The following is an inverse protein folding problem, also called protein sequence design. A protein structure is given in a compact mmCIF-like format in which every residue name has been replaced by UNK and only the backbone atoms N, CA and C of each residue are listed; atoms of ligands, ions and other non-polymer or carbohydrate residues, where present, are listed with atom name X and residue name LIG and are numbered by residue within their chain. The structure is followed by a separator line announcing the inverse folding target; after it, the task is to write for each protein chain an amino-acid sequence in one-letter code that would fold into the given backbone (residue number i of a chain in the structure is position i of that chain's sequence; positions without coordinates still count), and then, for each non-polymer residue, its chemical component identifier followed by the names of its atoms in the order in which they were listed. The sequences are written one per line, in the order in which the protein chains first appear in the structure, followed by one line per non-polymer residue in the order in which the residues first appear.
data_IF_181955916828
#
_entry.id   IF_181955916828
#
_cell.length_a   1.000
_cell.length_b   1.000
_cell.length_c   1.000
_cell.angle_alpha   90.00
_cell.angle_beta   90.00
_cell.angle_gamma   90.00
#
_symmetry.space_group_name_H-M   'P 1'
#
loop_
_entity.id
_entity.type
_entity.pdbx_description
1 polymer ?
#
# COMPACT_ATOMS: atom_id res chain seq x y z
N UNK A 1 29.68 0.42 -16.80
CA UNK A 1 29.68 -0.58 -17.76
C UNK A 1 27.86 -0.73 -17.90
N UNK A 2 27.64 -0.90 -18.89
CA UNK A 2 26.16 -0.14 -19.68
C UNK A 2 25.59 -0.99 -19.77
N UNK A 3 25.97 -2.56 -20.17
CA UNK A 3 25.15 -3.69 -20.55
C UNK A 3 24.37 -4.38 -19.07
N UNK A 4 23.24 -3.74 -19.26
CA UNK A 4 22.87 -4.32 -18.29
C UNK A 4 21.94 -5.82 -19.17
N UNK A 5 22.12 -7.22 -19.13
CA UNK A 5 21.78 -8.08 -19.63
C UNK A 5 20.61 -7.96 -20.18
N UNK A 6 20.34 -8.60 -21.61
CA UNK A 6 18.82 -8.91 -21.65
C UNK A 6 17.50 -9.71 -20.44
N UNK A 7 17.46 -8.81 -20.02
CA UNK A 7 17.14 -9.69 -18.70
C UNK A 7 15.34 -9.72 -19.24
N UNK A 8 15.24 -10.96 -18.91
CA UNK A 8 13.50 -10.74 -19.38
C UNK A 8 12.44 -10.79 -18.19
N UNK A 9 13.08 -11.36 -16.64
CA UNK A 9 12.08 -11.13 -15.96
C UNK A 9 13.28 -10.30 -14.72
N UNK A 10 12.53 -9.35 -13.99
CA UNK A 10 12.79 -8.60 -13.45
C UNK A 10 12.15 -8.46 -11.76
N UNK A 11 12.16 -8.24 -10.71
CA UNK A 11 11.36 -8.23 -9.37
C UNK A 11 12.30 -7.26 -8.51
N UNK A 12 11.58 -5.99 -8.04
CA UNK A 12 11.79 -4.59 -7.12
C UNK A 12 11.47 -4.85 -6.28
N UNK A 13 11.65 -4.92 -5.02
CA UNK A 13 11.29 -4.33 -3.95
C UNK A 13 11.43 -2.80 -3.79
N UNK A 14 10.68 -1.91 -3.19
CA UNK A 14 11.88 -0.46 -2.90
C UNK A 14 10.78 -0.14 -1.83
N UNK A 15 11.75 0.51 -0.61
CA UNK A 15 11.20 1.41 0.44
C UNK A 15 11.95 2.59 0.13
N UNK A 16 11.92 3.81 -0.67
CA UNK A 16 11.93 5.30 -1.07
C UNK A 16 11.68 6.13 -0.83
N UNK A 17 12.52 7.23 -0.61
CA UNK A 17 12.00 8.83 -0.85
C UNK A 17 11.85 8.55 -2.37
N UNK A 18 10.74 10.16 -2.31
CA UNK A 18 10.80 10.31 -3.98
C UNK A 18 11.60 10.58 -4.57
N UNK A 19 12.79 11.27 -4.32
CA UNK A 19 13.94 11.48 -5.05
C UNK A 19 15.14 10.18 -5.50
N UNK A 20 14.67 9.37 -4.20
CA UNK A 20 16.05 8.38 -5.07
C UNK A 20 14.93 7.31 -5.60
N UNK A 21 13.48 7.40 -5.73
CA UNK A 21 12.39 6.91 -6.50
C UNK A 21 13.11 7.35 -8.07
N UNK A 22 13.01 8.24 -8.30
CA UNK A 22 12.95 9.28 -9.19
C UNK A 22 14.24 9.38 -10.10
N UNK A 23 15.58 9.46 -9.06
CA UNK A 23 16.79 9.64 -9.67
C UNK A 23 17.72 7.80 -9.98
N UNK A 24 17.57 7.36 -9.12
CA UNK A 24 17.57 5.55 -8.62
C UNK A 24 17.08 4.51 -10.12
N UNK A 25 15.80 4.67 -9.09
CA UNK A 25 14.82 3.64 -9.33
C UNK A 25 14.45 3.64 -10.99
N UNK A 26 13.72 4.80 -11.53
CA UNK A 26 13.33 4.70 -12.64
C UNK A 26 14.05 4.77 -14.14
N UNK A 27 15.76 5.62 -13.95
CA UNK A 27 16.19 5.34 -15.10
C UNK A 27 17.32 4.18 -14.80
N UNK A 28 17.00 3.07 -13.65
CA UNK A 28 17.43 1.41 -13.50
C UNK A 28 16.35 0.97 -14.65
N UNK A 29 14.70 1.02 -14.32
CA UNK A 29 13.97 0.51 -15.08
C UNK A 29 13.75 0.90 -16.74
N UNK A 30 13.82 2.04 -16.78
CA UNK A 30 13.96 2.76 -18.31
C UNK A 30 14.78 1.88 -19.32
N UNK A 31 15.95 1.43 -18.66
CA UNK A 31 17.43 0.64 -19.51
C UNK A 31 16.95 -0.73 -19.82
N UNK A 32 15.70 -1.46 -19.13
CA UNK A 32 15.61 -2.45 -19.58
C UNK A 32 14.36 -2.89 -20.14
N UNK A 33 15.09 -1.90 -21.58
CA UNK A 33 14.05 -2.50 -22.50
C UNK A 33 13.25 -3.21 -22.94
N UNK A 34 14.39 -5.01 -22.72
CA UNK A 34 13.73 -6.16 -22.87
C UNK A 34 13.36 -7.13 -22.53
N UNK A 35 12.55 -6.33 -20.64
CA UNK A 35 11.83 -6.98 -20.50
C UNK A 35 10.60 -7.45 -20.43
N UNK A 36 10.26 -8.49 -20.82
CA UNK A 36 9.32 -9.17 -20.77
C UNK A 36 8.39 -9.32 -19.55
N UNK A 37 8.80 -9.64 -18.00
CA UNK A 37 7.94 -9.44 -17.15
C UNK A 37 8.49 -8.47 -16.06
N UNK A 38 7.96 -8.33 -15.31
CA UNK A 38 7.95 -7.15 -13.93
C UNK A 38 7.64 -7.49 -12.66
N UNK A 39 7.70 -7.70 -11.55
CA UNK A 39 6.96 -7.67 -10.68
C UNK A 39 7.41 -6.67 -9.77
N UNK A 40 6.54 -5.52 -9.41
CA UNK A 40 7.13 -4.71 -8.33
C UNK A 40 6.51 -4.03 -7.46
N UNK A 41 7.10 -3.83 -6.09
CA UNK A 41 6.58 -3.80 -5.14
C UNK A 41 7.48 -2.08 -4.86
N UNK A 42 6.74 -1.08 -4.64
CA UNK A 42 7.05 0.62 -4.43
C UNK A 42 6.30 0.55 -3.09
N UNK A 43 6.82 1.37 -1.91
CA UNK A 43 6.30 1.98 -1.03
C UNK A 43 7.04 3.59 -1.20
N UNK A 44 6.44 4.84 -1.45
CA UNK A 44 6.87 5.52 -1.60
C UNK A 44 6.48 6.84 -0.71
N UNK A 45 7.09 7.87 -0.35
CA UNK A 45 7.22 8.74 0.67
C UNK A 45 7.72 9.90 0.72
N UNK A 46 7.06 11.48 1.30
CA UNK A 46 7.55 12.47 0.58
C UNK A 46 7.53 13.10 -0.53
N UNK A 47 6.00 12.52 -1.26
CA UNK A 47 5.38 13.06 -2.50
C UNK A 47 4.45 14.02 -2.65
N UNK A 48 4.42 15.07 -3.36
CA UNK A 48 3.56 16.08 -3.95
C UNK A 48 2.12 15.53 -4.18
N UNK A 49 2.49 14.26 -5.49
CA UNK A 49 1.63 13.88 -5.74
C UNK A 49 1.72 12.30 -5.75
N UNK A 50 0.36 11.90 -6.33
CA UNK A 50 -0.02 10.19 -5.93
C UNK A 50 0.56 9.55 -7.57
N UNK A 51 0.98 8.18 -7.11
CA UNK A 51 1.61 7.55 -8.35
C UNK A 51 0.06 7.38 -9.01
N UNK A 52 -0.30 7.96 -10.11
CA UNK A 52 -1.18 7.47 -10.77
C UNK A 52 -1.15 6.10 -12.53
N UNK A 53 -1.98 5.99 -12.79
CA UNK A 53 -1.76 5.17 -13.85
C UNK A 53 -1.19 6.40 -15.24
N UNK A 54 -1.23 7.63 -15.44
CA UNK A 54 -0.64 8.43 -15.76
C UNK A 54 1.00 8.34 -15.62
N UNK A 55 1.16 8.36 -14.74
CA UNK A 55 2.41 8.67 -13.80
C UNK A 55 2.91 7.38 -14.27
N UNK A 56 2.48 6.62 -14.02
CA UNK A 56 3.95 5.12 -14.62
C UNK A 56 3.22 4.47 -15.73
N UNK A 57 2.59 5.37 -16.61
CA UNK A 57 2.78 4.91 -18.10
C UNK A 57 3.94 5.82 -18.43
N UNK A 58 3.71 6.96 -18.33
CA UNK A 58 4.82 7.52 -18.64
C UNK A 58 6.35 7.58 -18.26
N UNK A 59 6.49 6.94 -16.96
CA UNK A 59 7.44 6.97 -16.20
C UNK A 59 7.78 5.44 -16.42
N UNK A 60 7.64 4.39 -16.44
CA UNK A 60 7.99 3.21 -16.80
C UNK A 60 7.53 2.34 -18.15
N UNK A 61 6.03 2.02 -18.42
CA UNK A 61 5.51 1.44 -18.81
C UNK A 61 5.94 1.81 -20.43
N UNK A 62 5.83 3.19 -21.06
CA UNK A 62 6.30 3.12 -22.61
C UNK A 62 7.75 2.84 -22.82
N UNK A 63 8.20 2.62 -21.84
CA UNK A 63 10.37 2.36 -22.25
C UNK A 63 10.26 0.92 -22.05
N UNK A 64 8.84 0.11 -21.75
CA UNK A 64 9.59 -1.38 -22.15
C UNK A 64 8.42 -2.34 -22.69
N UNK A 65 8.83 -1.73 -24.13
CA UNK A 65 7.58 -2.21 -24.94
C UNK A 65 7.49 -3.92 -25.28
N UNK A 66 8.23 -4.82 -24.73
CA UNK A 66 8.39 -6.02 -24.38
C UNK A 66 7.74 -6.56 -23.35
N UNK A 67 7.57 -5.51 -22.39
CA UNK A 67 6.45 -6.39 -21.33
C UNK A 67 5.28 -6.40 -21.98
N UNK A 68 4.92 -7.84 -20.72
CA UNK A 68 3.36 -8.79 -21.54
C UNK A 68 3.16 -8.98 -20.14
N UNK A 69 3.91 -9.00 -18.85
CA UNK A 69 3.62 -9.14 -17.62
C UNK A 69 3.89 -8.15 -16.88
N UNK A 70 3.01 -7.44 -16.09
CA UNK A 70 3.39 -6.47 -14.77
C UNK A 70 2.30 -6.60 -13.78
N UNK A 71 3.19 -7.21 -12.67
CA UNK A 71 2.69 -7.49 -11.43
C UNK A 71 2.75 -6.17 -10.30
N UNK A 72 2.35 -5.79 -9.72
CA UNK A 72 2.59 -4.15 -9.17
C UNK A 72 1.71 -4.34 -7.73
N UNK A 73 2.30 -3.94 -6.58
CA UNK A 73 1.83 -2.83 -5.41
C UNK A 73 2.62 -1.34 -5.30
N UNK A 74 2.18 -0.03 -5.49
CA UNK A 74 2.35 1.08 -5.49
C UNK A 74 1.78 1.26 -4.00
N UNK A 75 2.07 1.94 -3.15
CA UNK A 75 1.52 2.86 -2.57
C UNK A 75 2.87 4.23 -2.32
N UNK A 76 1.66 5.39 -2.10
CA UNK A 76 2.13 6.85 -2.27
C UNK A 76 1.94 7.35 -1.13
N UNK A 77 2.52 7.63 -0.42
CA UNK A 77 2.20 9.04 0.68
C UNK A 77 2.57 10.13 0.71
N UNK A 78 1.81 10.78 0.61
CA UNK A 78 1.77 12.66 0.30
C UNK A 78 1.20 13.47 1.45
N UNK A 79 1.77 14.80 1.75
CA UNK A 79 1.47 15.71 2.51
C UNK A 79 -0.03 16.54 1.64
N UNK A 80 -0.92 16.48 2.61
CA UNK A 80 -2.20 17.54 2.46
C UNK A 80 -1.90 18.84 2.78
N UNK A 81 -1.89 19.87 1.88
CA UNK A 81 -2.22 21.19 1.99
C UNK A 81 -3.56 21.66 1.45
N UNK A 82 -4.03 22.71 1.90
CA UNK A 82 -5.77 22.93 1.90
C UNK A 82 -5.66 23.22 0.30
N UNK A 83 -4.45 23.16 -0.55
CA UNK A 83 -5.38 22.97 -2.21
C UNK A 83 -5.12 21.78 -2.95
N UNK A 84 -5.26 20.50 -2.15
CA UNK A 84 -5.56 19.84 -2.77
C UNK A 84 -6.79 18.83 -3.30
N UNK A 85 -7.07 19.04 -4.37
CA UNK A 85 -8.01 17.93 -4.83
C UNK A 85 -7.94 16.63 -4.08
N UNK A 86 -9.12 16.14 -3.46
CA UNK A 86 -9.42 15.18 -2.78
C UNK A 86 -9.66 14.14 -3.76
N UNK A 87 -8.82 13.38 -4.36
CA UNK A 87 -9.10 11.94 -5.27
C UNK A 87 -9.58 10.62 -4.25
N UNK A 88 -10.85 10.44 -4.96
CA UNK A 88 -11.17 8.97 -4.25
C UNK A 88 -10.71 7.48 -5.19
N UNK A 89 -10.97 6.60 -4.33
CA UNK A 89 -10.25 5.59 -4.75
C UNK A 89 -10.84 5.13 -6.53
N UNK A 90 -11.67 5.56 -6.79
CA UNK A 90 -12.38 5.44 -8.62
C UNK A 90 -11.59 6.72 -9.40
N UNK A 91 -11.53 7.48 -8.91
CA UNK A 91 -10.44 8.84 -9.32
C UNK A 91 -9.21 8.28 -10.09
N UNK A 92 -8.50 7.63 -9.17
CA UNK A 92 -7.30 6.80 -8.96
C UNK A 92 -7.36 5.49 -9.94
N UNK A 93 -8.75 4.42 -9.54
CA UNK A 93 -8.60 3.21 -10.57
C UNK A 93 -8.52 3.77 -12.13
N UNK A 94 -9.73 4.98 -12.50
CA UNK A 94 -10.09 5.30 -14.04
C UNK A 94 -8.55 5.87 -14.19
N UNK A 95 -7.50 6.15 -13.52
CA UNK A 95 -6.09 6.61 -14.61
C UNK A 95 -5.68 5.34 -14.72
N UNK A 96 -5.62 4.25 -14.63
CA UNK A 96 -5.15 2.82 -14.42
C UNK A 96 -5.71 1.96 -15.41
N UNK A 97 -7.22 2.29 -15.59
CA UNK A 97 -8.25 1.74 -16.38
C UNK A 97 -8.00 2.26 -17.97
N UNK A 98 -7.98 3.58 -18.01
CA UNK A 98 -7.46 4.44 -19.20
C UNK A 98 -6.00 3.52 -19.67
N UNK A 99 -5.19 3.13 -19.54
CA UNK A 99 -3.90 2.88 -19.63
C UNK A 99 -4.17 1.01 -19.74
N UNK A 100 -5.19 0.68 -19.88
CA UNK A 100 -5.63 -0.60 -20.02
C UNK A 100 -5.40 -1.35 -18.77
N UNK A 101 -5.21 -1.49 -18.36
CA UNK A 101 -5.20 -2.00 -16.71
C UNK A 101 -6.23 -2.02 -16.06
N UNK A 102 -7.21 -2.93 -16.21
CA UNK A 102 -8.74 -3.19 -15.87
C UNK A 102 -9.00 -4.04 -14.47
N UNK A 103 -7.20 -5.02 -14.35
CA UNK A 103 -7.72 -6.09 -12.63
C UNK A 103 -6.67 -5.52 -11.73
N UNK A 104 -7.57 -4.48 -11.27
CA UNK A 104 -6.94 -3.26 -10.16
C UNK A 104 -7.27 -3.37 -9.33
N UNK A 105 -7.03 -2.87 -7.52
CA UNK A 105 -7.48 -2.69 -6.55
C UNK A 105 -7.02 -1.31 -6.23
N UNK A 106 -7.62 -0.24 -5.47
CA UNK A 106 -6.83 0.58 -5.13
C UNK A 106 -7.61 1.19 -3.60
N UNK A 107 -7.19 1.81 -2.61
CA UNK A 107 -7.39 2.62 -1.39
C UNK A 107 -6.48 3.71 -1.46
N UNK A 108 -7.54 5.12 -1.91
CA UNK A 108 -7.14 6.02 -0.82
C UNK A 108 -7.49 6.77 0.61
N UNK A 109 -6.76 6.67 1.58
CA UNK A 109 -6.91 7.32 2.60
C UNK A 109 -6.36 8.71 2.97
N UNK A 110 -7.32 9.85 3.00
CA UNK A 110 -6.84 10.78 3.55
C UNK A 110 -6.99 10.79 5.19
N UNK A 111 -5.94 11.34 6.22
CA UNK A 111 -5.52 11.25 7.58
C UNK A 111 -5.89 13.00 7.58
N UNK A 112 -6.46 13.14 8.81
CA UNK A 112 -6.73 14.86 9.47
C UNK A 112 -5.40 15.62 9.00
N UNK A 113 -5.63 16.20 8.38
CA UNK A 113 -4.51 17.76 7.47
C UNK A 113 -3.57 17.59 7.24
N UNK A 114 -2.82 16.36 8.01
CA UNK A 114 -1.10 16.39 7.18
C UNK A 114 -1.00 15.09 6.15
N UNK A 115 -1.80 14.05 6.12
CA UNK A 115 -1.65 12.98 4.95
C UNK A 115 -2.48 12.36 4.14
N UNK A 116 -2.05 11.80 2.90
CA UNK A 116 -2.68 11.24 2.28
C UNK A 116 -2.10 9.86 1.90
N UNK A 117 -2.61 8.57 1.75
CA UNK A 117 -1.64 7.62 1.37
C UNK A 117 -3.03 6.72 0.25
N UNK A 118 -2.38 6.60 -0.77
CA UNK A 118 -2.96 6.07 -1.88
C UNK A 118 -2.11 4.61 -2.10
N UNK A 119 -3.03 3.59 -2.11
CA UNK A 119 -2.20 2.22 -2.62
C UNK A 119 -3.22 1.68 -3.40
N UNK A 120 -2.36 1.29 -4.69
CA UNK A 120 -2.75 0.30 -6.10
C UNK A 120 -2.08 -0.85 -6.42
N UNK A 121 -2.71 -1.55 -6.89
CA UNK A 121 -2.08 -3.03 -7.30
C UNK A 121 -3.03 -3.71 -8.14
N UNK A 122 -2.04 -4.61 -8.79
CA UNK A 122 -2.62 -5.62 -9.42
C UNK A 122 -3.22 -6.72 -8.81
N UNK A 123 -4.17 -7.04 -9.59
CA UNK A 123 -4.64 -8.38 -8.85
C UNK A 123 -5.06 -9.86 -9.65
N UNK A 124 -4.35 -10.80 -8.78
CA UNK A 124 -4.72 -11.33 -7.63
C UNK A 124 -3.66 -10.23 -6.96
N UNK A 125 -3.77 -9.76 -5.84
CA UNK A 125 -2.53 -9.44 -5.05
C UNK A 125 -1.73 -10.85 -4.27
N UNK A 126 -0.18 -10.62 -4.97
CA UNK A 126 0.84 -11.84 -4.76
C UNK A 126 2.27 -11.29 -3.73
N UNK A 127 1.98 -10.18 -3.06
CA UNK A 127 2.85 -9.71 -1.99
C UNK A 127 2.65 -10.38 -0.91
N UNK A 128 3.36 -10.52 -0.11
CA UNK A 128 3.68 -11.38 1.45
C UNK A 128 3.21 -9.97 2.39
N UNK A 129 3.57 -8.86 2.09
CA UNK A 129 3.35 -7.63 2.95
C UNK A 129 2.69 -6.75 2.68
N UNK A 130 1.53 -6.52 3.27
CA UNK A 130 0.58 -5.18 2.82
C UNK A 130 0.98 -3.76 4.33
N UNK A 131 1.72 -3.03 3.87
CA UNK A 131 2.11 -2.14 5.19
C UNK A 131 0.98 -0.90 4.84
N UNK A 132 0.49 -0.21 6.24
CA UNK A 132 -0.23 1.24 6.04
C UNK A 132 -1.17 1.44 5.52
N UNK A 133 -1.89 -0.12 5.19
CA UNK A 133 -3.23 0.15 4.36
C UNK A 133 -4.65 0.64 5.19
N UNK A 134 -5.38 1.55 4.88
CA UNK A 134 -6.88 1.59 5.57
C UNK A 134 -7.55 0.81 6.47
N UNK A 135 -8.66 1.05 6.93
CA UNK A 135 -9.28 -0.34 7.33
C UNK A 135 -10.57 -0.44 6.11
N UNK A 136 -10.61 0.82 5.32
CA UNK A 136 -11.52 0.49 4.02
C UNK A 136 -10.76 0.11 2.42
N UNK A 137 -9.80 -1.66 3.06
CA UNK A 137 -8.90 -1.70 1.96
C UNK A 137 -10.31 -3.03 1.47
N UNK A 138 -9.75 -2.74 -0.27
CA UNK A 138 -10.35 -3.44 -1.28
C UNK A 138 -10.98 -5.07 -0.82
N UNK A 139 -12.30 -5.17 -0.97
CA UNK A 139 -12.84 -6.78 -0.42
C UNK A 139 -12.10 -7.45 -1.66
N UNK A 140 -11.04 -8.47 -0.95
CA UNK A 140 -10.19 -8.91 -2.12
C UNK A 140 -9.25 -10.13 -0.94
N UNK A 141 -9.31 -11.12 -1.57
CA UNK A 141 -8.63 -12.23 -0.54
C UNK A 141 -6.85 -12.00 -1.04
N UNK A 142 -6.70 -11.72 0.25
CA UNK A 142 -4.90 -11.39 -0.18
C UNK A 142 -4.14 -12.64 0.92
N UNK A 143 -4.00 -13.98 -0.13
CA UNK A 143 -3.81 -15.67 0.50
C UNK A 143 -2.70 -14.98 0.53
N UNK A 144 -1.35 -14.59 0.26
CA UNK A 144 -0.10 -14.44 0.37
C UNK A 144 0.35 -13.71 1.56
N UNK A 145 -0.44 -12.82 1.96
CA UNK A 145 -0.16 -12.12 3.21
C UNK A 145 0.14 -12.50 4.42
N UNK A 146 1.14 -12.25 4.84
CA UNK A 146 1.79 -13.12 5.82
C UNK A 146 2.08 -11.75 7.49
N UNK A 147 2.16 -10.67 6.74
CA UNK A 147 2.82 -9.16 7.50
C UNK A 147 1.99 -8.40 7.10
N UNK A 148 0.87 -8.09 7.60
CA UNK A 148 -0.24 -7.02 7.88
C UNK A 148 0.16 -5.15 8.57
N UNK A 149 0.23 -4.24 7.91
CA UNK A 149 0.15 -3.08 8.82
C UNK A 149 -1.22 -2.34 8.39
N UNK A 150 -2.20 -2.20 9.51
CA UNK A 150 -2.96 -1.57 9.21
C UNK A 150 -3.28 -0.06 9.86
N UNK A 151 -3.07 1.01 8.98
CA UNK A 151 -2.88 2.74 9.92
C UNK A 151 -4.45 3.44 9.70
N UNK A 152 -4.76 3.93 10.38
CA UNK A 152 -6.30 4.40 10.80
C UNK A 152 -6.28 5.68 11.95
N UNK A 153 -7.09 6.26 11.70
CA UNK A 153 -7.44 7.53 12.41
C UNK A 153 -8.87 7.25 13.33
N UNK A 154 -9.21 6.29 13.04
CA UNK A 154 -10.63 5.40 13.67
C UNK A 154 -10.47 4.27 14.55
N UNK A 155 -11.09 4.29 15.35
CA UNK A 155 -11.02 2.87 16.23
C UNK A 155 -11.53 1.85 15.53
N UNK A 156 -11.28 0.80 15.81
CA UNK A 156 -11.77 -0.75 15.14
C UNK A 156 -12.42 -1.60 16.14
N UNK A 157 -13.93 -2.22 15.95
CA UNK A 157 -14.61 -2.99 16.16
C UNK A 157 -14.43 -4.26 16.59
N UNK A 158 -14.71 -5.05 16.69
CA UNK A 158 -15.01 -6.69 16.69
C UNK A 158 -15.21 -7.05 14.73
N UNK A 159 -16.05 -6.41 14.61
CA UNK A 159 -16.62 -6.45 12.82
C UNK A 159 -15.20 -6.42 11.83
N UNK A 160 -14.13 -5.07 12.32
CA UNK A 160 -12.98 -5.10 11.26
C UNK A 160 -12.51 -6.16 11.58
N UNK A 161 -11.92 -7.00 12.93
CA UNK A 161 -11.06 -7.70 13.43
C UNK A 161 -11.64 -9.36 12.07
N UNK A 162 -12.78 -9.21 11.82
CA UNK A 162 -13.43 -10.54 11.61
C UNK A 162 -13.19 -10.37 10.11
N UNK A 163 -13.22 -9.00 9.83
CA UNK A 163 -13.12 -8.91 7.86
C UNK A 163 -11.68 -9.36 7.93
N UNK A 164 -10.92 -8.43 8.21
CA UNK A 164 -9.25 -9.11 8.31
C UNK A 164 -9.27 -10.26 8.16
N UNK A 165 -9.46 -11.22 9.27
CA UNK A 165 -9.31 -12.45 9.18
C UNK A 165 -9.91 -13.39 7.99
N UNK A 166 -11.02 -13.00 7.23
CA UNK A 166 -11.67 -12.94 5.87
C UNK A 166 -10.68 -12.78 4.64
N UNK A 167 -10.49 -11.41 4.48
CA UNK A 167 -9.31 -11.10 3.62
C UNK A 167 -7.90 -11.65 3.61
N UNK A 168 -7.25 -12.11 4.72
CA UNK A 168 -5.86 -12.50 5.05
C UNK A 168 -5.89 -13.99 5.89
N UNK A 169 -6.21 -14.93 5.21
CA UNK A 169 -6.26 -15.95 5.15
C UNK A 169 -5.22 -16.93 5.94
N UNK A 170 -3.53 -16.14 5.55
CA UNK A 170 -2.25 -16.59 5.98
C UNK A 170 -1.73 -15.13 6.91
N UNK A 171 -2.35 -15.12 7.60
CA UNK A 171 -1.71 -13.62 8.46
C UNK A 171 -0.94 -14.46 9.71
N UNK A 172 0.12 -13.74 9.70
CA UNK A 172 0.85 -14.23 10.91
C UNK A 172 1.14 -13.41 11.93
N UNK A 173 1.51 -11.65 11.35
CA UNK A 173 2.18 -10.52 11.67
C UNK A 173 0.61 -9.41 11.37
N UNK A 174 0.49 -8.73 12.32
CA UNK A 174 -0.74 -7.67 12.56
C UNK A 174 -0.36 -6.69 13.34
N UNK A 175 0.26 -5.71 13.00
CA UNK A 175 0.28 -4.46 13.59
C UNK A 175 -0.83 -3.78 13.07
N UNK A 176 -1.28 -2.35 13.74
CA UNK A 176 -3.05 -1.80 13.83
C UNK A 176 -1.76 -0.06 14.45
N UNK A 177 -1.86 0.39 13.52
CA UNK A 177 -1.16 2.16 13.93
C UNK A 177 -2.45 2.78 13.90
N UNK A 178 -2.50 3.76 15.08
CA UNK A 178 -4.24 4.61 15.07
C UNK A 178 -3.18 6.12 15.44
N UNK A 179 -3.70 6.98 14.37
CA UNK A 179 -2.96 8.37 14.35
C UNK A 179 -3.85 8.87 15.04
N UNK A 180 -3.17 9.55 16.09
CA UNK A 180 -3.97 10.12 17.39
C UNK A 180 -5.56 8.92 18.31
N UNK A 181 -5.58 8.91 19.65
CA UNK A 181 -6.94 8.61 19.93
C UNK A 181 -7.45 9.02 20.00
N UNK A 182 -8.99 9.39 19.55
CA UNK A 182 -10.50 10.11 20.50
C UNK A 182 -9.82 10.50 21.21
N UNK A 183 -10.09 11.74 21.62
CA UNK A 183 -9.44 12.54 23.06
C UNK A 183 -10.79 11.87 24.30
N UNK A 184 -10.98 10.72 24.09
CA UNK A 184 -12.32 9.70 24.89
C UNK A 184 -10.33 9.00 25.84
N UNK A 185 -10.64 9.14 26.83
CA UNK A 185 -9.93 8.07 27.94
C UNK A 185 -10.13 6.57 27.22
N UNK A 186 -9.83 6.09 26.00
CA UNK A 186 -9.90 5.04 26.14
C UNK A 186 -9.42 3.74 27.00
N UNK A 187 -9.46 3.48 27.92
CA UNK A 187 -9.38 2.69 29.12
C UNK A 187 -8.53 1.47 28.85
N UNK A 188 -7.35 1.13 29.13
CA UNK A 188 -5.95 0.54 28.45
C UNK A 188 -6.86 -1.15 28.76
N UNK A 189 -7.80 -0.93 29.79
CA UNK A 189 -8.59 -2.64 29.41
C UNK A 189 -9.68 -2.73 28.56
N UNK A 190 -10.20 -1.53 27.50
CA UNK A 190 -11.04 -2.09 26.70
C UNK A 190 -10.14 -2.55 25.51
N UNK A 191 -9.05 -1.75 25.46
CA UNK A 191 -8.07 -2.20 24.60
C UNK A 191 -7.48 -3.65 24.45
N UNK A 192 -7.08 -4.07 25.39
CA UNK A 192 -6.42 -5.64 25.97
C UNK A 192 -7.30 -6.43 25.61
N UNK A 193 -9.02 -6.42 25.78
CA UNK A 193 -9.71 -6.96 25.62
C UNK A 193 -10.38 -7.55 24.24
N UNK A 194 -9.86 -6.25 23.31
CA UNK A 194 -10.07 -6.76 22.17
C UNK A 194 -9.37 -7.33 21.37
N UNK A 195 -7.68 -6.60 22.15
CA UNK A 195 -6.46 -7.72 21.57
C UNK A 195 -6.47 -9.27 21.72
N UNK A 196 -6.95 -9.27 23.08
CA UNK A 196 -7.76 -10.98 23.33
C UNK A 196 -8.92 -11.77 22.97
N UNK A 197 -9.83 -10.97 22.35
CA UNK A 197 -10.60 -11.29 21.34
C UNK A 197 -9.83 -11.18 19.67
N UNK A 198 -9.32 -11.02 19.06
CA UNK A 198 -8.68 -10.60 17.74
C UNK A 198 -7.57 -11.93 18.07
N UNK A 199 -6.67 -12.03 18.73
CA UNK A 199 -5.62 -13.25 19.55
C UNK A 199 -6.39 -14.74 19.12
N UNK A 200 -7.54 -14.74 19.79
CA UNK A 200 -8.83 -16.04 19.94
C UNK A 200 -9.45 -16.40 18.78
N UNK A 201 -9.38 -15.57 17.25
CA UNK A 201 -9.98 -15.93 16.06
C UNK A 201 -8.74 -16.45 15.38
N UNK A 202 -7.72 -15.77 15.49
CA UNK A 202 -6.54 -16.35 14.29
C UNK A 202 -5.93 -17.60 14.33
N UNK A 203 -5.97 -18.55 13.78
CA UNK A 203 -5.48 -19.89 14.01
C UNK A 203 -3.83 -19.35 14.18
N UNK A 204 -3.37 -18.69 13.02
CA UNK A 204 -1.86 -18.42 12.56
C UNK A 204 -1.13 -17.15 13.24
N UNK A 205 -2.11 -16.27 13.83
CA UNK A 205 -1.48 -15.10 14.56
C UNK A 205 -0.16 -15.46 15.22
N UNK A 206 0.93 -14.86 15.12
CA UNK A 206 1.81 -15.24 15.73
C UNK A 206 2.51 -13.39 16.64
N UNK A 207 1.65 -12.59 15.80
CA UNK A 207 2.35 -11.33 16.00
C UNK A 207 0.75 -10.33 16.26
N UNK A 208 0.66 -9.48 17.24
CA UNK A 208 -0.05 -8.89 17.55
C UNK A 208 0.62 -7.16 17.78
N UNK A 209 0.43 -6.25 17.34
CA UNK A 209 0.92 -4.75 18.11
C UNK A 209 -0.23 -3.60 17.29
N UNK A 210 -0.23 -3.24 18.45
CA UNK A 210 -0.99 -1.73 18.75
C UNK A 210 0.31 -0.80 18.81
N UNK A 211 -0.27 0.54 18.46
CA UNK A 211 0.36 1.42 18.39
C UNK A 211 0.06 3.15 17.64
N UNK A 212 0.07 3.78 18.51
CA UNK A 212 -0.43 5.05 18.66
C UNK A 212 0.90 6.07 17.58
N UNK A 213 0.59 6.89 16.78
CA UNK A 213 0.99 7.77 16.38
C UNK A 213 0.93 9.27 16.80
N UNK A 214 1.24 9.82 17.30
CA UNK A 214 0.99 11.39 17.60
C UNK A 214 1.66 12.04 16.17
N UNK A 215 1.13 12.65 15.78
CA UNK A 215 1.18 14.20 14.88
C UNK A 215 1.92 15.07 15.58
N UNK A 216 2.22 15.50 16.40
CA UNK A 216 2.65 16.52 17.53
C UNK A 216 4.27 16.31 17.36
N UNK A 217 5.24 15.80 16.47
CA UNK A 217 6.52 15.51 16.40
C UNK A 217 7.11 16.07 14.64
N UNK A 218 6.28 16.17 14.17
CA UNK A 218 6.23 16.62 12.46
C UNK A 218 5.82 17.97 12.15
#
# INVERSE_FOLDING_TARGET
DDNLPHLKCFSLICYEKTDAYDNRVLPLLRRMTYLEKLTLYLRLHDRNIFVDGTHLHREILMHMSQLHTFIFYISTEIEINDSIDRLSDNDIQQTFTNIGYHRIACAVNYYRKSKAICHVFSLPFVFDRLIKICNHFPAVIYKHVTELTILDDILFNYEFIVRIRKAFPSLDDLTIIILQPPSVEFGQDELRRYQLSAIMEYLHLTGLATSFESDDYL
#
